data_IF_794874814681
#
_entry.id   IF_794874814681
#
_cell.length_a   1.000
_cell.length_b   1.000
_cell.length_c   1.000
_cell.angle_alpha   90.00
_cell.angle_beta   90.00
_cell.angle_gamma   90.00
#
_symmetry.space_group_name_H-M   'P 1'
#
loop_
_entity.id
_entity.type
_entity.pdbx_description
1 polymer ?
#
# COMPACT_ATOMS: atom_id res chain seq x y z
N UNK A 1 -6.91 -12.65 20.84
CA UNK A 1 -6.83 -13.12 19.09
C UNK A 1 -5.86 -14.35 18.78
N UNK A 2 -5.84 -15.52 18.18
CA UNK A 2 -4.75 -15.55 17.50
C UNK A 2 -4.02 -15.08 16.89
N UNK A 3 -3.06 -15.88 17.27
CA UNK A 3 -1.22 -15.16 16.45
C UNK A 3 -1.58 -15.42 14.64
N UNK A 4 -1.31 -14.82 14.00
CA UNK A 4 -1.22 -14.46 12.34
C UNK A 4 -0.94 -15.75 11.82
N UNK A 5 -0.35 -16.92 12.41
CA UNK A 5 0.20 -17.99 11.79
C UNK A 5 -0.87 -19.29 12.02
N UNK A 6 -1.81 -18.81 12.78
CA UNK A 6 -2.58 -19.70 13.60
C UNK A 6 -4.28 -19.04 12.86
N UNK A 7 -4.39 -18.66 12.10
CA UNK A 7 -5.92 -17.77 11.33
C UNK A 7 -5.86 -18.70 10.23
N UNK A 8 -7.48 -19.22 10.78
CA UNK A 8 -7.90 -19.89 9.31
C UNK A 8 -8.64 -18.72 8.70
N UNK A 9 -8.49 -18.28 7.28
CA UNK A 9 -9.50 -17.33 6.86
C UNK A 9 -10.43 -17.91 6.23
N UNK A 10 -10.61 -19.51 6.41
CA UNK A 10 -11.97 -20.07 5.80
C UNK A 10 -13.01 -19.98 6.90
N UNK A 11 -12.76 -19.76 8.38
CA UNK A 11 -13.46 -20.32 9.64
C UNK A 11 -13.67 -19.54 10.49
N UNK A 12 -13.05 -18.16 10.05
CA UNK A 12 -13.65 -17.10 11.24
C UNK A 12 -14.25 -15.70 10.49
N UNK A 13 -15.48 -15.46 11.08
CA UNK A 13 -16.10 -14.31 10.84
C UNK A 13 -16.06 -13.45 10.15
N UNK A 14 -14.26 -13.21 10.39
CA UNK A 14 -13.98 -11.59 9.58
C UNK A 14 -11.93 -12.83 9.20
N UNK A 15 -12.45 -12.86 8.15
CA UNK A 15 -11.28 -13.18 7.12
C UNK A 15 -9.95 -12.22 7.19
N UNK A 16 -8.80 -12.82 7.56
CA UNK A 16 -7.71 -11.72 7.67
C UNK A 16 -6.67 -12.23 6.36
N UNK A 17 -6.95 -11.68 5.17
CA UNK A 17 -6.30 -11.84 4.17
C UNK A 17 -5.02 -11.43 3.62
N UNK A 18 -4.12 -12.25 3.29
CA UNK A 18 -2.75 -12.63 3.25
C UNK A 18 -1.97 -12.88 4.67
N UNK A 19 -2.81 -13.57 5.57
CA UNK A 19 -2.46 -13.75 6.68
C UNK A 19 -1.14 -15.00 6.94
N UNK A 20 -1.20 -15.86 5.73
CA UNK A 20 -0.21 -16.85 5.10
C UNK A 20 1.36 -16.06 4.89
N UNK A 21 0.91 -14.69 4.12
CA UNK A 21 2.20 -14.31 3.43
C UNK A 21 2.55 -13.01 4.46
N UNK A 22 1.99 -12.57 5.45
CA UNK A 22 2.36 -11.94 6.56
C UNK A 22 3.16 -12.58 7.72
N UNK A 23 2.78 -13.72 7.73
CA UNK A 23 3.32 -14.72 8.96
C UNK A 23 5.07 -15.39 8.15
N UNK A 24 4.90 -16.19 6.54
CA UNK A 24 5.58 -16.82 5.77
C UNK A 24 6.81 -15.63 5.39
N UNK A 25 6.48 -14.63 4.77
CA UNK A 25 6.83 -13.66 3.58
C UNK A 25 6.67 -14.31 2.45
N UNK A 26 7.40 -13.59 1.56
CA UNK A 26 7.53 -13.97 0.03
C UNK A 26 8.23 -15.29 0.17
N UNK A 27 8.18 -16.38 -0.40
CA UNK A 27 8.72 -17.79 -0.56
C UNK A 27 10.05 -17.62 -1.73
N UNK A 28 9.95 -16.73 -2.35
CA UNK A 28 11.01 -16.27 -2.98
C UNK A 28 12.18 -15.22 -2.34
N UNK A 29 13.74 -15.65 -2.18
CA UNK A 29 14.57 -15.22 -2.09
C UNK A 29 14.60 -13.52 -2.65
N UNK A 30 15.17 -12.62 -2.09
CA UNK A 30 15.35 -10.90 -2.56
C UNK A 30 16.15 -11.19 -3.62
N UNK A 31 17.24 -11.69 -3.67
CA UNK A 31 18.20 -11.84 -5.03
C UNK A 31 17.54 -12.76 -6.35
N UNK A 32 16.71 -13.49 -6.00
CA UNK A 32 15.73 -13.70 -7.02
C UNK A 32 14.84 -13.38 -7.93
N UNK A 33 14.78 -12.31 -6.97
CA UNK A 33 13.13 -11.20 -7.70
C UNK A 33 13.83 -10.83 -8.48
N UNK A 34 12.76 -10.25 -9.80
CA UNK A 34 12.97 -9.04 -10.83
C UNK A 34 13.44 -8.17 -10.41
N UNK A 35 14.38 -7.17 -10.84
CA UNK A 35 14.94 -6.16 -10.29
C UNK A 35 13.94 -4.98 -10.99
N UNK A 36 12.88 -5.14 -11.25
CA UNK A 36 12.36 -4.08 -12.00
C UNK A 36 11.24 -3.70 -10.43
N UNK A 37 10.57 -2.57 -10.23
CA UNK A 37 9.74 -1.76 -10.00
C UNK A 37 8.14 -2.19 -10.66
N UNK A 38 7.36 -2.86 -9.34
CA UNK A 38 6.21 -2.73 -9.58
C UNK A 38 5.29 -2.44 -8.60
N UNK A 39 3.69 -2.31 -9.72
CA UNK A 39 2.46 -1.58 -9.19
C UNK A 39 1.02 -2.19 -9.69
N UNK A 40 0.17 -2.82 -9.07
CA UNK A 40 -0.80 -3.29 -9.96
C UNK A 40 -2.00 -2.09 -8.74
N UNK A 41 -3.02 -1.55 -9.43
CA UNK A 41 -4.13 -1.10 -8.86
C UNK A 41 -4.84 -0.39 -9.71
N UNK A 42 -5.72 -0.02 -9.13
CA UNK A 42 -6.91 1.14 -10.02
C UNK A 42 -6.32 2.21 -10.00
N UNK A 43 -7.21 3.17 -10.99
CA UNK A 43 -6.80 4.62 -11.05
C UNK A 43 -8.03 5.61 -9.91
N UNK A 44 -7.74 4.47 -8.81
CA UNK A 44 -8.48 5.44 -7.55
C UNK A 44 -7.33 6.99 -7.09
N UNK A 45 -8.35 7.88 -6.96
CA UNK A 45 -7.98 9.32 -6.92
C UNK A 45 -9.14 10.23 -7.30
N UNK A 46 -9.52 11.29 -6.97
CA UNK A 46 -10.40 12.14 -6.92
C UNK A 46 -10.56 12.50 -8.55
N UNK A 47 -11.99 11.77 -8.42
CA UNK A 47 -12.51 11.52 -9.99
C UNK A 47 -13.26 12.28 -10.23
N UNK A 48 -14.13 13.31 -9.59
CA UNK A 48 -14.88 14.23 -8.85
C UNK A 48 -14.85 15.42 -8.02
N UNK A 49 -13.76 15.97 -8.59
CA UNK A 49 -13.35 17.45 -7.62
C UNK A 49 -12.83 18.42 -8.35
N UNK A 50 -11.73 18.26 -8.81
CA UNK A 50 -11.91 19.50 -9.81
C UNK A 50 -11.58 19.02 -11.73
N UNK A 51 -12.96 19.70 -12.18
CA UNK A 51 -13.65 19.03 -13.85
C UNK A 51 -12.13 19.95 -14.79
N UNK A 52 -11.60 18.98 -15.11
CA UNK A 52 -10.46 19.05 -16.58
C UNK A 52 -9.54 17.85 -16.28
N UNK A 53 -8.65 18.47 -17.40
CA UNK A 53 -7.14 17.41 -17.57
C UNK A 53 -6.47 16.98 -16.41
N UNK A 54 -7.04 17.52 -15.40
CA UNK A 54 -5.78 17.44 -14.28
C UNK A 54 -5.43 15.91 -13.81
N UNK A 55 -6.14 15.21 -13.94
CA UNK A 55 -6.17 13.90 -13.56
C UNK A 55 -4.71 13.04 -14.12
N UNK A 56 -4.52 13.90 -15.34
CA UNK A 56 -2.60 13.60 -16.02
C UNK A 56 -1.72 14.11 -14.58
N UNK A 57 -2.11 14.79 -13.84
CA UNK A 57 -1.06 15.13 -12.74
C UNK A 57 -1.48 13.68 -11.23
N UNK A 58 -1.93 13.10 -11.52
CA UNK A 58 -2.07 12.06 -10.23
C UNK A 58 -1.10 10.91 -10.18
N UNK A 59 -0.69 10.69 -9.42
CA UNK A 59 0.65 9.73 -9.03
C UNK A 59 0.06 8.41 -10.04
N UNK A 60 -0.74 7.88 -9.97
CA UNK A 60 -1.31 6.68 -9.86
C UNK A 60 -1.35 6.74 -11.35
N UNK A 61 -1.80 7.30 -12.64
CA UNK A 61 -1.82 7.70 -13.87
C UNK A 61 -0.25 8.88 -14.25
N UNK A 62 0.76 9.18 -13.70
CA UNK A 62 2.31 9.07 -13.95
C UNK A 62 2.91 8.18 -13.89
N UNK A 63 2.44 7.37 -13.17
CA UNK A 63 3.15 6.07 -13.05
C UNK A 63 2.94 4.77 -14.68
N UNK A 64 1.80 5.59 -15.20
CA UNK A 64 1.14 4.59 -16.20
C UNK A 64 2.66 5.43 -17.52
N UNK A 65 2.67 6.23 -17.31
CA UNK A 65 3.36 7.24 -18.19
C UNK A 65 4.89 6.88 -17.74
N UNK A 66 5.26 6.62 -17.30
CA UNK A 66 6.67 6.02 -16.59
C UNK A 66 6.66 4.58 -17.57
N UNK A 67 5.55 3.71 -17.10
CA UNK A 67 5.84 2.50 -17.83
C UNK A 67 5.59 2.63 -19.08
N UNK A 68 5.28 3.25 -19.95
CA UNK A 68 4.64 3.58 -21.29
C UNK A 68 6.68 4.07 -21.96
N UNK A 69 6.58 5.11 -21.01
CA UNK A 69 8.36 5.76 -21.66
C UNK A 69 9.12 4.71 -21.50
N UNK A 70 8.95 3.92 -20.36
CA UNK A 70 11.17 3.10 -19.77
C UNK A 70 9.98 1.47 -19.89
N UNK A 71 9.47 0.54 -20.88
CA UNK A 71 9.30 -0.78 -20.59
C UNK A 71 9.99 -1.47 -20.06
N UNK A 72 10.09 -2.31 -19.24
CA UNK A 72 11.16 -3.08 -18.47
C UNK A 72 11.53 -2.48 -17.26
N UNK A 73 11.60 -1.51 -16.78
CA UNK A 73 11.54 -0.50 -15.74
C UNK A 73 10.74 -0.50 -14.59
N UNK A 74 9.41 -0.18 -15.08
CA UNK A 74 8.76 0.06 -14.16
C UNK A 74 7.19 -1.38 -14.78
N UNK A 75 6.50 -1.95 -13.73
CA UNK A 75 6.04 -2.93 -14.33
C UNK A 75 4.10 -2.17 -13.63
N UNK A 76 3.68 -1.24 -14.43
CA UNK A 76 2.41 -0.98 -13.60
C UNK A 76 0.84 -1.10 -14.88
N UNK A 77 0.04 -1.51 -14.46
CA UNK A 77 -1.33 -1.75 -15.34
C UNK A 77 -2.35 -1.53 -14.70
N UNK A 78 -3.51 -0.87 -15.15
CA UNK A 78 -4.40 0.11 -14.96
C UNK A 78 -5.49 -0.50 -15.68
N UNK A 79 -6.78 -0.13 -15.09
CA UNK A 79 -8.16 0.39 -15.34
C UNK A 79 -8.66 1.81 -15.45
N UNK A 80 -9.06 1.99 -16.76
CA UNK A 80 -9.83 3.16 -16.46
C UNK A 80 -11.21 3.38 -15.66
N UNK A 81 -11.03 4.55 -15.01
CA UNK A 81 -12.57 4.37 -14.45
C UNK A 81 -14.08 4.78 -15.19
N UNK A 82 -13.98 5.23 -16.12
CA UNK A 82 -14.57 5.36 -17.59
C UNK A 82 -14.15 5.34 -18.90
N UNK A 83 -14.94 5.66 -19.45
CA UNK A 83 -14.90 4.90 -21.26
C UNK A 83 -13.66 5.86 -21.85
N UNK A 84 -13.88 7.01 -21.35
CA UNK A 84 -12.42 8.13 -22.09
C UNK A 84 -11.08 8.07 -21.14
N UNK A 85 -11.21 7.97 -19.88
CA UNK A 85 -9.65 7.58 -19.18
C UNK A 85 -9.34 5.98 -19.61
N UNK A 86 -9.95 5.59 -19.47
CA UNK A 86 -10.04 3.89 -20.11
C UNK A 86 -9.06 4.23 -22.13
N UNK A 87 -9.69 5.13 -22.94
CA UNK A 87 -9.14 4.67 -24.21
C UNK A 87 -8.06 5.86 -24.02
N UNK A 88 -7.91 6.80 -23.45
CA UNK A 88 -6.82 7.22 -23.85
C UNK A 88 -5.27 6.57 -23.09
N UNK A 89 -5.98 5.77 -21.93
CA UNK A 89 -4.76 4.58 -21.13
C UNK A 89 -4.54 3.71 -22.08
N UNK A 90 -5.33 3.10 -23.02
CA UNK A 90 -5.37 1.75 -23.63
C UNK A 90 -4.44 2.91 -25.09
N UNK A 91 -4.00 3.74 -25.37
CA UNK A 91 -3.67 4.33 -26.17
C UNK A 91 -2.21 4.42 -25.71
N UNK A 92 -1.86 4.39 -24.64
CA UNK A 92 -0.52 4.25 -24.16
C UNK A 92 0.15 3.58 -23.64
N UNK A 93 -0.75 2.48 -23.91
CA UNK A 93 -0.42 1.29 -23.18
C UNK A 93 -1.44 0.05 -23.09
N UNK A 94 -0.76 -1.20 -23.07
CA UNK A 94 -2.01 -2.62 -23.40
C UNK A 94 -2.30 -3.03 -21.77
N UNK A 95 -3.14 -2.67 -21.65
CA UNK A 95 -4.02 -3.09 -20.39
C UNK A 95 -3.97 -4.90 -19.93
N UNK A 96 -3.43 -4.80 -18.54
CA UNK A 96 -2.79 -6.40 -18.51
C UNK A 96 -4.13 -6.95 -17.39
N UNK A 97 -4.33 -8.41 -17.60
CA UNK A 97 -4.70 -9.00 -16.35
C UNK A 97 -4.88 -8.88 -14.95
N UNK A 98 -5.90 -7.94 -13.80
CA UNK A 98 -5.33 -8.63 -12.27
C UNK A 98 -4.54 -9.21 -11.86
N UNK A 99 -3.64 -9.26 -11.05
CA UNK A 99 -2.92 -10.40 -10.68
C UNK A 99 -2.91 -10.44 -9.33
N UNK A 100 -3.21 -11.77 -8.59
CA UNK A 100 -3.29 -12.07 -7.41
C UNK A 100 -2.07 -11.45 -6.55
N UNK A 101 -2.47 -10.28 -5.35
CA UNK A 101 -1.51 -9.91 -4.55
C UNK A 101 0.14 -10.57 -4.41
N UNK A 102 0.18 -12.31 -3.80
CA UNK A 102 1.19 -12.50 -4.28
C UNK A 102 2.04 -12.35 -4.97
N UNK A 103 1.56 -11.84 -6.69
CA UNK A 103 2.75 -11.52 -7.41
C UNK A 103 3.59 -10.54 -6.86
N UNK A 104 3.24 -9.56 -5.80
CA UNK A 104 4.35 -8.77 -5.56
C UNK A 104 5.28 -9.19 -5.27
N UNK A 105 5.27 -10.69 -4.65
CA UNK A 105 6.43 -11.55 -4.15
C UNK A 105 7.39 -11.84 -5.72
N UNK A 106 7.38 -11.48 -6.84
CA UNK A 106 8.19 -11.80 -7.73
C UNK A 106 9.05 -10.51 -8.08
N UNK A 107 8.60 -9.44 -6.93
CA UNK A 107 9.77 -8.36 -7.84
C UNK A 107 10.65 -7.88 -6.26
N UNK A 108 11.45 -7.06 -6.87
CA UNK A 108 12.00 -6.35 -5.49
C UNK A 108 11.98 -5.00 -5.04
N UNK A 109 11.01 -4.12 -6.08
CA UNK A 109 10.76 -3.12 -5.72
C UNK A 109 9.21 -2.75 -5.68
N UNK A 110 8.54 -2.39 -5.07
CA UNK A 110 7.43 -2.07 -5.18
C UNK A 110 6.89 -0.53 -5.60
N UNK A 111 6.51 0.05 -6.14
CA UNK A 111 5.87 1.42 -5.91
C UNK A 111 4.42 1.34 -5.13
N UNK A 112 4.38 2.60 -4.01
CA UNK A 112 4.11 2.63 -3.19
C UNK A 112 2.92 3.87 -3.34
N UNK A 113 1.69 4.22 -4.07
CA UNK A 113 1.05 5.32 -4.88
C UNK A 113 -0.35 5.50 -3.91
N UNK A 114 -0.89 6.70 -3.12
CA UNK A 114 -2.15 6.75 -2.87
C UNK A 114 -3.21 6.74 -3.67
N UNK A 115 -4.60 6.91 -3.42
CA UNK A 115 -5.48 6.37 -4.06
C UNK A 115 -6.58 7.71 -3.62
N UNK A 116 -7.85 7.99 -3.77
CA UNK A 116 -8.52 8.97 -2.84
C UNK A 116 -7.65 9.65 -1.72
N UNK A 117 -7.08 8.76 -0.75
CA UNK A 117 -6.44 8.85 0.61
C UNK A 117 -5.48 7.62 0.39
N UNK A 118 -4.88 7.90 1.88
CA UNK A 118 -3.77 6.63 1.91
C UNK A 118 -3.81 5.05 1.95
N UNK A 119 -3.03 4.81 0.58
CA UNK A 119 -3.61 3.42 0.34
C UNK A 119 -3.40 2.28 1.59
N UNK A 120 -4.55 1.95 1.87
CA UNK A 120 -4.52 0.40 2.80
C UNK A 120 -3.59 -0.45 2.43
N UNK A 121 -2.86 -0.59 0.88
CA UNK A 121 -2.19 -1.54 0.59
C UNK A 121 -0.68 -1.79 1.40
N UNK A 122 -0.18 -0.48 2.06
CA UNK A 122 0.88 -0.68 2.32
C UNK A 122 0.96 -1.45 3.99
N UNK A 123 -0.34 -1.24 4.50
CA UNK A 123 -0.40 -1.91 6.39
C UNK A 123 -1.47 -3.34 5.54
N UNK A 124 -2.61 -3.00 4.96
CA UNK A 124 -3.58 -3.77 5.16
C UNK A 124 -3.26 -4.90 3.69
N UNK A 125 -3.05 -4.53 2.95
CA UNK A 125 -2.55 -5.62 1.54
C UNK A 125 -1.27 -6.17 2.25
N UNK A 126 -0.33 -5.86 3.27
CA UNK A 126 0.65 -6.10 3.48
C UNK A 126 1.85 -6.00 2.45
N UNK A 127 2.14 -5.16 1.80
CA UNK A 127 3.25 -4.51 1.04
C UNK A 127 4.50 -4.56 1.85
N UNK A 128 4.75 -4.13 2.83
CA UNK A 128 5.58 -3.83 4.13
C UNK A 128 6.31 -5.35 4.57
N UNK A 129 5.59 -6.95 4.51
CA UNK A 129 5.14 -8.05 4.76
C UNK A 129 6.00 -8.82 3.98
N UNK A 130 6.31 -8.41 2.56
CA UNK A 130 6.79 -9.01 1.70
C UNK A 130 8.73 -9.29 1.68
N UNK A 131 9.11 -8.16 2.59
CA UNK A 131 10.40 -7.73 2.33
C UNK A 131 11.38 -7.24 0.83
N UNK A 132 9.59 -6.89 -0.03
CA UNK A 132 10.55 -5.93 -1.14
C UNK A 132 11.00 -4.36 -0.67
N UNK A 133 11.33 -3.94 -1.65
CA UNK A 133 11.88 -2.36 -1.08
C UNK A 133 10.82 -1.19 -1.63
N UNK A 134 9.94 -1.17 -0.86
CA UNK A 134 8.45 -0.02 -0.78
C UNK A 134 9.48 1.45 -1.52
N UNK A 135 9.19 1.80 -2.22
CA UNK A 135 9.04 3.37 -2.73
C UNK A 135 7.97 3.99 -3.08
N UNK A 136 8.03 4.74 -1.74
CA UNK A 136 6.79 5.86 -1.18
C UNK A 136 6.59 6.47 -1.39
N UNK A 137 5.71 7.06 -2.26
CA UNK A 137 5.43 8.69 -2.83
C UNK A 137 5.37 9.33 -1.71
N UNK A 138 5.53 10.66 -1.73
CA UNK A 138 5.37 11.80 -0.76
C UNK A 138 3.92 12.32 -0.95
N UNK A 139 3.30 12.00 0.06
CA UNK A 139 1.50 12.50 -0.05
C UNK A 139 1.18 13.11 1.14
N UNK A 140 0.07 14.02 1.08
CA UNK A 140 -0.60 14.38 2.45
C UNK A 140 -1.45 13.77 3.09
N UNK A 141 -1.48 12.37 2.45
CA UNK A 141 -2.32 11.40 3.08
C UNK A 141 -1.45 10.37 4.06
N UNK A 142 -2.04 10.26 5.00
CA UNK A 142 -1.51 9.53 6.67
C UNK A 142 -1.91 8.58 7.09
N UNK A 143 -1.64 7.33 7.25
CA UNK A 143 -2.02 6.53 8.40
C UNK A 143 -1.40 6.42 9.69
N UNK A 144 -2.22 5.80 10.60
CA UNK A 144 -2.15 6.28 12.13
C UNK A 144 -0.19 6.01 12.56
N UNK A 145 0.28 4.30 11.47
CA UNK A 145 1.41 4.45 11.55
C UNK A 145 2.45 4.92 10.77
N UNK A 146 2.40 5.51 9.75
CA UNK A 146 3.43 6.49 9.12
C UNK A 146 3.79 7.12 9.72
N UNK A 147 3.75 8.30 10.94
CA UNK A 147 4.61 9.30 11.64
C UNK A 147 6.27 8.14 12.35
N UNK A 148 5.65 6.92 12.23
CA UNK A 148 6.53 5.58 12.66
C UNK A 148 7.73 5.73 11.76
N UNK A 149 7.64 5.59 10.51
CA UNK A 149 8.08 5.47 9.20
C UNK A 149 9.74 6.55 9.31
N UNK A 150 10.08 6.34 8.50
CA UNK A 150 11.81 7.15 8.38
C UNK A 150 12.05 6.94 6.84
N UNK A 151 11.80 7.89 5.88
CA UNK A 151 12.52 7.69 4.71
C UNK A 151 13.98 7.32 4.85
N UNK A 152 14.28 6.21 3.93
CA UNK A 152 15.86 5.89 3.31
C UNK A 152 16.39 4.47 4.69
N UNK A 153 15.33 4.40 5.75
CA UNK A 153 15.54 3.43 6.72
C UNK A 153 14.36 2.40 6.19
N UNK A 154 12.69 2.38 6.28
CA UNK A 154 12.08 1.70 6.24
C UNK A 154 10.98 2.05 4.78
N UNK A 155 11.83 2.97 3.80
CA UNK A 155 11.12 2.66 2.38
C UNK A 155 12.01 3.76 1.45
N UNK A 156 12.22 3.80 -0.02
CA UNK A 156 12.74 4.77 -0.56
C UNK A 156 11.87 5.81 -0.91
N UNK A 157 12.29 7.06 -0.57
CA UNK A 157 10.98 8.49 -0.52
C UNK A 157 11.17 8.40 -2.39
N UNK A 158 9.99 8.53 -2.89
CA UNK A 158 9.29 9.51 -3.99
C UNK A 158 8.48 10.93 -4.26
N UNK A 159 9.33 11.50 -5.14
CA UNK A 159 8.76 12.63 -5.09
C UNK A 159 6.78 13.08 -5.45
N UNK A 160 6.27 13.86 -4.70
CA UNK A 160 4.99 13.32 -4.56
C UNK A 160 4.36 13.49 -6.44
N UNK A 161 5.08 14.45 -6.81
CA UNK A 161 4.89 14.05 -8.60
C UNK A 161 5.64 12.67 -9.25
N UNK A 162 6.24 12.02 -8.76
CA UNK A 162 7.50 10.88 -9.07
C UNK A 162 8.37 10.87 -10.50
N UNK A 163 8.17 12.43 -10.04
CA UNK A 163 9.85 13.42 -11.22
C UNK A 163 11.06 12.84 -10.86
N UNK A 164 11.33 12.44 -9.79
CA UNK A 164 13.04 11.47 -9.40
C UNK A 164 12.81 10.16 -9.28
N UNK A 165 11.52 9.04 -9.90
CA UNK A 165 11.34 7.83 -9.70
C UNK A 165 12.28 6.92 -10.36
N UNK A 166 13.23 7.83 -11.34
CA UNK A 166 13.73 6.82 -12.09
C UNK A 166 15.39 7.24 -11.66
N UNK A 167 15.95 8.17 -10.72
CA UNK A 167 16.68 8.50 -10.55
C UNK A 167 16.32 7.45 -8.99
N UNK A 168 15.54 7.47 -8.10
CA UNK A 168 15.52 5.97 -7.16
C UNK A 168 15.51 4.67 -7.65
N UNK A 169 15.28 4.46 -8.50
CA UNK A 169 14.87 2.91 -9.23
C UNK A 169 16.78 2.93 -10.04
N UNK A 170 17.51 3.64 -10.52
CA UNK A 170 18.70 3.62 -10.79
C UNK A 170 19.60 3.63 -9.69
N UNK A 171 19.11 4.15 -8.72
CA UNK A 171 20.15 4.31 -7.28
C UNK A 171 19.65 2.72 -6.64
N UNK A 172 18.36 2.40 -6.97
CA UNK A 172 18.20 1.07 -5.79
C UNK A 172 18.96 -0.33 -6.90
N UNK A 173 19.02 -0.15 -7.90
CA UNK A 173 19.49 -1.15 -8.55
C UNK A 173 21.52 -1.09 -9.03
N UNK A 174 21.81 0.24 -8.69
CA UNK A 174 23.21 0.38 -8.39
C UNK A 174 23.46 -0.23 -6.87
N UNK A 175 22.71 0.12 -5.91
CA UNK A 175 23.21 0.41 -4.40
C UNK A 175 21.87 -1.36 -4.11
N UNK A 176 22.09 -2.55 -4.64
CA UNK A 176 20.96 -3.79 -4.27
C UNK A 176 20.66 -4.13 -2.75
N UNK A 177 22.12 -4.11 -2.58
CA UNK A 177 22.51 -4.56 -0.61
C UNK A 177 21.71 -3.45 -0.10
N UNK A 178 21.58 -2.55 -0.22
CA UNK A 178 21.38 -1.49 0.52
C UNK A 178 19.61 -1.52 0.22
N UNK A 179 19.22 -1.63 -0.96
CA UNK A 179 18.04 -1.66 -0.82
C UNK A 179 16.96 -2.73 -0.56
N UNK A 180 17.38 -3.88 -0.63
CA UNK A 180 17.51 -5.20 0.09
C UNK A 180 16.85 -4.50 1.66
N UNK A 181 17.94 -3.99 2.20
CA UNK A 181 18.55 -3.86 3.59
C UNK A 181 17.25 -2.74 3.92
N UNK A 182 16.79 -1.78 3.20
CA UNK A 182 15.56 -1.27 3.40
C UNK A 182 14.54 -2.14 3.43
N UNK A 183 13.98 -2.88 2.48
CA UNK A 183 12.75 -3.66 2.58
C UNK A 183 12.71 -4.57 3.64
N UNK A 184 13.94 -5.46 4.53
CA UNK A 184 14.04 -6.00 5.05
C UNK A 184 13.78 -5.09 6.68
N UNK A 185 14.24 -4.22 6.61
CA UNK A 185 13.89 -3.19 7.83
C UNK A 185 12.34 -2.84 7.68
N UNK A 186 11.61 -2.29 6.70
CA UNK A 186 10.32 -2.44 6.67
C UNK A 186 9.64 -3.69 7.18
N UNK A 187 10.05 -5.04 6.39
CA UNK A 187 9.18 -6.14 7.06
C UNK A 187 9.59 -6.71 8.34
N UNK A 188 10.43 -5.93 8.99
CA UNK A 188 11.02 -5.79 10.66
C UNK A 188 9.83 -4.92 11.06
N UNK A 189 9.73 -4.22 10.85
CA UNK A 189 8.87 -2.66 11.60
C UNK A 189 7.20 -3.02 11.57
N UNK A 190 6.81 -3.69 10.16
CA UNK A 190 5.54 -4.52 9.78
C UNK A 190 5.25 -5.87 10.55
N UNK A 191 6.22 -6.53 10.90
CA UNK A 191 5.81 -7.71 11.97
C UNK A 191 5.73 -7.40 13.55
N UNK A 192 6.87 -6.39 13.98
CA UNK A 192 6.52 -5.82 15.06
C UNK A 192 5.74 -4.73 15.46
N UNK A 193 4.81 -3.92 14.67
CA UNK A 193 4.08 -3.01 14.92
C UNK A 193 2.99 -2.83 14.17
N UNK A 194 2.95 -3.84 13.37
CA UNK A 194 1.69 -3.55 12.14
C UNK A 194 0.88 -5.69 12.24
N UNK A 195 1.26 -5.89 13.43
CA UNK A 195 0.16 -7.41 13.40
C UNK A 195 -1.12 -6.97 13.83
N UNK A 196 -1.92 -7.73 13.97
CA UNK A 196 -3.51 -8.09 14.95
C UNK A 196 -3.32 -7.48 15.88
N UNK A 197 -2.92 -7.79 16.85
CA UNK A 197 -2.10 -7.18 18.50
C UNK A 197 -1.85 -5.70 18.47
N UNK A 198 -0.73 -5.59 17.61
CA UNK A 198 -0.71 -4.08 17.78
C UNK A 198 -1.52 -3.24 17.65
N UNK A 199 -2.40 -3.86 16.57
CA UNK A 199 -3.50 -2.33 15.95
C UNK A 199 -4.78 -2.44 16.83
N UNK A 200 -5.12 -4.05 17.47
CA UNK A 200 -5.74 -3.59 18.50
C UNK A 200 -5.63 -2.82 19.85
N UNK A 201 -4.29 -3.07 20.29
CA UNK A 201 -4.02 -1.86 21.05
C UNK A 201 -4.05 -0.76 21.16
N UNK A 202 -3.60 -0.37 19.30
CA UNK A 202 -3.81 1.23 19.31
C UNK A 202 -5.13 1.66 19.59
N UNK A 203 -5.99 0.74 18.99
CA UNK A 203 -7.77 0.88 18.89
C UNK A 203 -8.02 1.47 20.37
N UNK A 204 -7.73 0.45 21.31
CA UNK A 204 -7.47 0.34 22.64
C UNK A 204 -7.32 1.40 23.49
N UNK A 205 -5.93 2.47 23.17
CA UNK A 205 -5.51 3.28 23.96
C UNK A 205 -6.05 4.92 23.38
N UNK A 206 -6.54 4.50 22.07
CA UNK A 206 -7.44 5.01 21.07
C UNK A 206 -8.67 5.77 21.33
N UNK A 207 -9.45 4.68 22.18
CA UNK A 207 -10.18 4.72 22.09
C UNK A 207 -10.88 4.83 24.27
N UNK A 208 -10.07 5.00 24.60
CA UNK A 208 -9.83 4.68 26.51
C UNK A 208 -9.69 6.39 26.39
N UNK A 209 -8.52 7.17 25.29
CA UNK A 209 -8.12 8.23 25.75
C UNK A 209 -9.06 9.06 25.39
N UNK A 210 -9.80 9.01 23.90
CA UNK A 210 -11.11 9.36 23.83
C UNK A 210 -12.34 9.42 24.70
N UNK A 211 -12.53 8.41 25.35
CA UNK A 211 -13.85 8.32 26.80
C UNK A 211 -13.24 9.53 27.45
N UNK A 212 -12.15 9.53 27.85
CA UNK A 212 -11.72 10.50 29.17
C UNK A 212 -11.75 12.41 28.80
N UNK A 213 -12.03 12.31 27.65
CA UNK A 213 -12.18 13.98 26.86
C UNK A 213 -13.76 14.20 26.73
N UNK A 214 -13.96 13.14 26.44
CA UNK A 214 -15.82 13.17 26.88
C UNK A 214 -16.89 14.03 28.20
N UNK A 215 -17.39 15.11 27.68
CA UNK A 215 -17.89 16.29 28.95
C UNK A 215 -19.26 14.87 29.30
N UNK A 216 -19.71 14.34 28.38
CA UNK A 216 -20.77 14.00 28.82
C UNK A 216 -21.14 12.36 29.45
N UNK A 217 -21.95 11.55 29.72
CA UNK A 217 -22.10 10.65 30.06
C UNK A 217 -22.54 9.45 28.84
N UNK A 218 -22.47 8.40 28.02
CA UNK A 218 -22.39 7.90 26.59
C UNK A 218 -23.95 7.81 27.40
N UNK A 219 -25.12 7.88 26.00
CA UNK A 219 -26.22 6.93 25.85
C UNK A 219 -25.77 5.54 25.66
N UNK A 220 -26.93 4.50 25.90
CA UNK A 220 -26.75 3.32 25.62
C UNK A 220 -27.99 3.44 23.74
N UNK A 221 -27.40 2.11 23.46
CA UNK A 221 -28.59 2.11 22.32
C UNK A 221 -29.82 1.70 21.82
N UNK A 222 -30.58 1.48 22.78
CA UNK A 222 -31.78 1.52 23.70
C UNK A 222 -32.11 2.94 23.61
N UNK A 223 -31.76 3.60 24.02
CA UNK A 223 -31.67 5.69 24.61
C UNK A 223 -31.43 6.26 23.08
N UNK A 224 -30.74 5.29 22.24
CA UNK A 224 -30.54 6.12 20.55
C UNK A 224 -31.84 5.59 19.75
N UNK A 225 -32.63 4.91 20.24
CA UNK A 225 -34.01 4.04 19.76
C UNK A 225 -32.91 3.16 18.48
N UNK A 226 -32.05 2.19 18.77
CA UNK A 226 -31.61 1.45 17.75
C UNK A 226 -32.23 -0.18 18.55
N UNK A 227 -32.68 -0.75 17.82
CA UNK A 227 -33.07 -1.91 17.59
C UNK A 227 -32.00 -2.89 18.35
N UNK A 228 -31.99 -3.92 19.32
CA UNK A 228 -31.42 -5.15 19.10
C UNK A 228 -30.93 -6.08 18.06
N UNK A 229 -29.63 -6.50 17.49
CA UNK A 229 -29.74 -7.19 16.10
C UNK A 229 -29.88 -8.61 16.68
#
# INVERSE_FOLDING_TARGET
MPAPWSWDDKAHRWPQPFSKLRSGGCPKPYASRKPLLYFRGGCNGPTRGWRGPIWQFYPRKRANIHTASRPGALNKHEWGWDAEMEKEMRARGPKRKIEPFAANCGYRYLLHVDGNVASSRLALASEMHLGATIFKQDSFSSEHFYPLLRPWRHYVPVDRSLADLDEKYRWANANAREAEEIGRRAQAFAREHLHTGSVACYWWQLLSALADLQPFAPRTGADLGFRPA
#
